data_IF_233731087961
#
_entry.id   IF_233731087961
#
_cell.length_a   1.000
_cell.length_b   1.000
_cell.length_c   1.000
_cell.angle_alpha   90.00
_cell.angle_beta   90.00
_cell.angle_gamma   90.00
#
_symmetry.space_group_name_H-M   'P 1'
#
loop_
_entity.id
_entity.type
_entity.pdbx_description
1 polymer ?
#
# COMPACT_ATOMS: atom_id res chain seq x y z
N UNK A 1 -40.30 -2.36 4.66
CA UNK A 1 -41.38 -2.59 3.15
C UNK A 1 -40.56 -1.94 2.10
N UNK A 2 -39.80 -0.63 1.90
CA UNK A 2 -38.86 -0.48 0.54
C UNK A 2 -37.99 -0.98 0.77
N UNK A 3 -37.48 -1.51 1.23
CA UNK A 3 -36.26 -2.30 0.53
C UNK A 3 -36.62 -3.67 0.24
N UNK A 4 -37.53 -4.42 0.43
CA UNK A 4 -38.38 -5.50 -0.72
C UNK A 4 -38.73 -5.10 -1.94
N UNK A 5 -39.37 -3.91 -1.98
CA UNK A 5 -39.50 -2.88 -3.20
C UNK A 5 -38.36 -2.74 -4.23
N UNK A 6 -37.80 -2.15 -3.64
CA UNK A 6 -36.18 -2.30 -4.10
C UNK A 6 -36.25 -3.47 -4.14
N UNK A 7 -35.84 -4.48 -4.05
CA UNK A 7 -35.29 -6.16 -4.31
C UNK A 7 -36.30 -6.07 -5.88
N UNK A 8 -37.12 -6.10 -5.21
CA UNK A 8 -38.30 -6.53 -6.39
C UNK A 8 -38.28 -5.76 -7.77
N UNK A 9 -37.63 -4.39 -7.51
CA UNK A 9 -37.28 -3.49 -9.21
C UNK A 9 -35.92 -4.12 -9.18
N UNK A 10 -34.85 -4.74 -8.60
CA UNK A 10 -33.85 -4.95 -8.90
C UNK A 10 -34.22 -6.14 -9.99
N UNK A 11 -34.72 -7.09 -9.25
CA UNK A 11 -35.91 -8.37 -9.92
C UNK A 11 -36.21 -8.13 -11.34
N UNK A 12 -36.87 -6.93 -11.58
CA UNK A 12 -37.80 -6.23 -12.64
C UNK A 12 -36.98 -6.18 -14.03
N UNK A 13 -35.75 -7.03 -14.24
CA UNK A 13 -35.39 -7.20 -15.25
C UNK A 13 -34.47 -6.14 -16.28
N UNK A 14 -33.89 -5.17 -15.47
CA UNK A 14 -32.96 -4.19 -16.47
C UNK A 14 -31.46 -4.66 -16.46
N UNK A 15 -31.50 -5.68 -15.50
CA UNK A 15 -30.13 -6.29 -15.79
C UNK A 15 -30.18 -7.47 -16.91
N UNK A 16 -30.98 -8.19 -16.71
CA UNK A 16 -31.93 -9.51 -17.49
C UNK A 16 -32.07 -8.82 -19.11
N UNK A 17 -32.25 -7.35 -19.65
CA UNK A 17 -32.16 -6.91 -20.93
C UNK A 17 -30.28 -6.63 -21.05
N UNK A 18 -29.66 -6.62 -20.50
CA UNK A 18 -28.48 -6.75 -20.57
C UNK A 18 -27.93 -7.38 -21.39
N UNK A 19 -26.81 -8.03 -22.20
CA UNK A 19 -26.20 -8.66 -23.47
C UNK A 19 -25.66 -9.52 -22.64
N UNK A 20 -25.60 -10.93 -22.56
CA UNK A 20 -25.39 -11.70 -21.44
C UNK A 20 -23.71 -11.44 -21.63
N UNK A 21 -23.23 -11.36 -22.43
CA UNK A 21 -21.49 -11.17 -22.65
C UNK A 21 -20.83 -9.63 -21.99
N UNK A 22 -21.95 -8.65 -21.55
CA UNK A 22 -21.66 -7.58 -20.99
C UNK A 22 -21.74 -8.01 -18.98
N UNK A 23 -22.72 -8.56 -18.79
CA UNK A 23 -23.30 -8.62 -17.93
C UNK A 23 -22.22 -9.62 -17.13
N UNK A 24 -21.53 -10.58 -18.06
CA UNK A 24 -19.70 -10.96 -17.67
C UNK A 24 -18.78 -10.30 -17.55
N UNK A 25 -18.55 -9.31 -18.30
CA UNK A 25 -17.45 -8.08 -18.14
C UNK A 25 -17.79 -7.51 -17.30
N UNK A 26 -19.32 -7.12 -16.63
CA UNK A 26 -19.41 -5.98 -15.47
C UNK A 26 -19.05 -6.91 -14.39
N UNK A 27 -19.36 -8.39 -14.00
CA UNK A 27 -18.73 -9.35 -12.83
C UNK A 27 -17.65 -9.81 -12.82
N UNK A 28 -16.57 -9.40 -13.93
CA UNK A 28 -14.95 -9.54 -13.92
C UNK A 28 -14.19 -8.09 -13.36
N UNK A 29 -15.46 -7.19 -12.89
CA UNK A 29 -14.69 -6.13 -12.17
C UNK A 29 -13.98 -6.59 -10.81
N UNK A 30 -13.21 -5.99 -10.14
CA UNK A 30 -12.74 -5.86 -9.16
C UNK A 30 -13.92 -5.79 -7.41
N UNK A 31 -14.84 -4.59 -8.20
CA UNK A 31 -15.40 -4.46 -7.14
C UNK A 31 -16.63 -5.35 -6.99
N UNK A 32 -17.03 -6.21 -8.07
CA UNK A 32 -17.97 -7.00 -7.58
C UNK A 32 -17.30 -8.11 -6.64
N UNK A 33 -15.67 -8.15 -6.74
CA UNK A 33 -15.26 -9.00 -5.60
C UNK A 33 -14.69 -8.05 -4.40
N UNK A 34 -15.28 -7.65 -3.61
CA UNK A 34 -14.71 -6.83 -2.55
C UNK A 34 -13.53 -7.36 -1.47
N UNK A 35 -13.29 -8.86 -1.55
CA UNK A 35 -12.85 -9.66 -0.51
C UNK A 35 -11.52 -9.34 -1.39
N UNK A 36 -11.51 -9.69 -2.53
CA UNK A 36 -10.26 -10.11 -3.50
C UNK A 36 -9.50 -8.70 -4.04
N UNK A 37 -10.22 -7.44 -4.43
CA UNK A 37 -10.05 -5.90 -4.37
C UNK A 37 -9.76 -5.67 -2.66
N UNK A 38 -9.59 -5.92 -1.81
CA UNK A 38 -9.51 -5.76 -0.54
C UNK A 38 -7.76 -6.63 0.15
N UNK A 39 -7.74 -7.66 -0.55
CA UNK A 39 -6.56 -8.21 -0.48
C UNK A 39 -5.75 -7.67 -0.90
N UNK A 40 -5.39 -7.41 -2.53
CA UNK A 40 -4.56 -6.57 -3.47
C UNK A 40 -4.19 -5.44 -2.87
N UNK A 41 -5.33 -4.38 -2.20
CA UNK A 41 -5.30 -3.23 -1.78
C UNK A 41 -4.38 -3.19 -0.86
N UNK A 42 -4.44 -4.39 0.48
CA UNK A 42 -3.55 -4.96 1.51
C UNK A 42 -2.31 -4.96 1.16
N UNK A 43 -1.85 -6.12 0.36
CA UNK A 43 -0.51 -6.38 -0.33
C UNK A 43 -0.05 -4.95 -0.96
N UNK A 44 -0.59 -4.28 -1.53
CA UNK A 44 0.15 -2.86 -2.40
C UNK A 44 0.19 -2.20 -1.14
N UNK A 45 -0.17 -1.94 -0.12
CA UNK A 45 -0.61 -0.83 1.20
C UNK A 45 0.32 -1.22 2.02
N UNK A 46 0.79 -2.61 2.42
CA UNK A 46 2.00 -3.00 3.15
C UNK A 46 3.25 -2.90 2.53
N UNK A 47 3.48 -3.17 1.12
CA UNK A 47 4.32 -3.21 0.14
C UNK A 47 4.94 -1.44 0.83
N UNK A 48 4.01 -0.47 0.36
CA UNK A 48 4.47 0.80 0.58
C UNK A 48 4.58 0.89 1.86
N UNK A 49 4.12 0.34 3.21
CA UNK A 49 4.43 0.96 4.37
C UNK A 49 5.74 0.12 4.50
N UNK A 50 6.64 -0.71 3.98
CA UNK A 50 7.81 -1.28 4.24
C UNK A 50 8.62 0.16 3.71
N UNK A 51 8.41 0.99 2.91
CA UNK A 51 9.17 2.15 2.43
C UNK A 51 9.38 2.99 3.78
N UNK A 52 7.93 3.37 4.23
CA UNK A 52 7.57 4.48 5.09
C UNK A 52 8.20 3.61 5.64
N UNK A 53 8.15 3.11 6.81
CA UNK A 53 8.85 2.84 7.57
C UNK A 53 10.56 2.95 7.66
N UNK A 54 11.37 2.04 6.85
CA UNK A 54 12.80 2.30 6.22
C UNK A 54 12.50 4.02 6.03
N UNK A 55 12.28 4.25 5.56
CA UNK A 55 12.86 6.07 5.31
C UNK A 55 12.38 6.93 6.76
N UNK A 56 11.16 6.26 7.82
CA UNK A 56 11.10 7.15 8.88
C UNK A 56 12.20 6.37 9.99
N UNK A 57 12.49 5.16 9.86
CA UNK A 57 13.56 4.92 10.80
C UNK A 57 14.88 5.12 10.42
N UNK A 58 15.27 5.68 9.28
CA UNK A 58 16.42 6.36 8.68
C UNK A 58 16.64 7.92 9.19
N UNK A 59 14.97 8.52 8.84
CA UNK A 59 14.99 9.71 9.52
C UNK A 59 14.86 9.97 10.95
N UNK A 60 14.35 9.17 11.67
CA UNK A 60 14.61 9.27 13.12
C UNK A 60 16.23 8.95 14.15
N UNK A 61 16.95 7.85 12.99
CA UNK A 61 18.72 7.90 13.27
C UNK A 61 19.12 8.89 13.13
N UNK A 62 18.72 9.77 11.87
CA UNK A 62 19.75 10.89 11.40
C UNK A 62 19.42 12.18 12.40
N UNK A 63 18.06 12.34 12.54
CA UNK A 63 17.81 13.60 13.13
C UNK A 63 17.65 12.93 14.75
N UNK A 64 16.90 12.37 14.87
CA UNK A 64 16.63 12.71 16.46
C UNK A 64 18.30 11.54 17.07
N UNK A 65 18.57 10.94 16.72
CA UNK A 65 19.78 9.61 17.18
C UNK A 65 21.07 10.70 16.82
N UNK A 66 21.25 11.08 15.94
CA UNK A 66 22.67 11.56 15.44
C UNK A 66 22.96 12.95 16.12
N UNK A 67 23.82 12.88 17.57
CA UNK A 67 23.49 14.49 18.61
C UNK A 67 24.63 15.83 16.95
N UNK A 68 23.83 16.79 17.72
CA UNK A 68 24.15 18.02 16.97
C UNK A 68 25.14 18.51 17.83
N UNK A 69 26.33 18.84 16.52
CA UNK A 69 27.06 19.58 16.57
C UNK A 69 27.44 21.03 16.24
N UNK A 70 28.06 22.22 16.51
CA UNK A 70 27.97 23.58 16.35
C UNK A 70 29.19 23.76 15.15
N UNK A 71 29.82 23.10 14.63
CA UNK A 71 31.15 23.36 13.33
C UNK A 71 30.89 21.80 12.79
N UNK A 72 30.95 22.26 11.46
CA UNK A 72 31.06 21.15 10.04
C UNK A 72 32.70 20.07 10.63
N UNK A 73 33.64 20.97 10.90
CA UNK A 73 34.65 20.60 11.44
C UNK A 73 35.20 19.49 12.28
N UNK A 74 33.86 19.27 13.32
CA UNK A 74 33.69 18.56 14.35
C UNK A 74 33.15 17.16 13.55
N UNK A 75 32.25 17.05 12.40
CA UNK A 75 31.46 16.04 11.98
C UNK A 75 32.12 15.48 11.49
N UNK A 76 33.60 15.29 10.92
CA UNK A 76 34.30 13.70 11.00
C UNK A 76 35.50 13.85 11.46
N UNK A 77 35.34 13.14 12.83
CA UNK A 77 37.03 12.81 13.61
C UNK A 77 37.66 11.61 12.85
N UNK A 78 39.11 11.92 12.34
CA UNK A 78 39.32 11.08 11.93
C UNK A 78 40.41 9.90 13.18
N UNK A 79 40.12 8.66 13.32
CA UNK A 79 41.23 8.36 13.91
C UNK A 79 42.84 7.79 14.06
N UNK A 80 43.01 8.61 15.18
CA UNK A 80 44.72 8.56 15.44
C UNK A 80 45.27 6.77 15.62
N UNK A 81 44.26 5.89 14.72
CA UNK A 81 45.03 4.18 14.74
C UNK A 81 45.43 3.71 13.65
N UNK A 82 45.87 4.82 12.42
CA UNK A 82 46.40 4.02 11.40
C UNK A 82 45.44 3.41 10.23
N UNK A 83 44.09 3.18 10.64
CA UNK A 83 42.77 2.80 9.74
C UNK A 83 42.14 4.02 9.31
N UNK A 84 42.30 4.07 8.30
CA UNK A 84 41.46 5.38 7.64
C UNK A 84 39.23 5.36 7.36
N UNK A 85 39.32 5.17 8.86
CA UNK A 85 38.06 5.05 9.27
C UNK A 85 37.46 6.51 9.36
N UNK A 86 36.73 7.34 8.81
CA UNK A 86 36.18 8.76 9.13
C UNK A 86 34.52 8.13 9.52
N UNK A 87 35.07 8.46 10.94
CA UNK A 87 33.30 8.30 12.19
C UNK A 87 32.63 9.47 11.84
N UNK A 88 31.45 9.49 12.24
CA UNK A 88 30.12 10.44 12.06
C UNK A 88 30.01 10.63 13.01
N UNK A 89 30.21 11.91 14.14
CA UNK A 89 30.59 12.17 15.19
C UNK A 89 29.15 12.69 15.86
N UNK A 90 28.51 13.84 14.63
CA UNK A 90 27.47 14.64 14.75
C UNK A 90 26.85 15.35 13.17
N UNK A 91 25.95 16.18 13.59
CA UNK A 91 25.28 16.85 12.44
C UNK A 91 24.69 18.09 13.11
N UNK A 92 25.46 18.98 12.08
CA UNK A 92 24.99 20.43 12.09
C UNK A 92 22.85 20.47 12.30
N UNK A 93 22.42 21.25 12.91
CA UNK A 93 21.12 21.90 13.16
C UNK A 93 20.52 21.85 11.46
N UNK A 94 21.30 23.12 10.84
CA UNK A 94 21.46 23.28 9.00
C UNK A 94 20.89 22.31 8.05
N UNK A 95 22.06 21.52 8.52
CA UNK A 95 22.10 20.24 7.78
C UNK A 95 21.24 19.03 7.93
N UNK A 96 20.76 18.80 9.12
CA UNK A 96 19.35 18.05 9.73
C UNK A 96 18.28 18.75 8.63
N UNK A 97 17.91 19.95 8.93
CA UNK A 97 16.65 20.48 8.33
C UNK A 97 16.61 20.81 7.06
N UNK A 98 18.14 20.38 5.96
CA UNK A 98 18.19 20.64 4.98
C UNK A 98 17.80 19.15 4.27
N UNK A 99 18.62 18.07 5.24
CA UNK A 99 18.32 16.80 4.75
C UNK A 99 17.17 16.41 5.11
N UNK A 100 16.36 16.65 6.08
CA UNK A 100 14.85 16.50 6.25
C UNK A 100 14.23 16.90 5.12
N UNK A 101 13.80 18.71 4.74
CA UNK A 101 13.67 18.98 3.70
C UNK A 101 13.44 18.52 2.44
N UNK A 102 14.61 18.42 1.92
CA UNK A 102 15.26 18.50 0.01
C UNK A 102 15.50 16.76 -0.10
N UNK A 103 15.66 15.64 1.20
CA UNK A 103 15.62 14.40 1.23
C UNK A 103 14.82 13.87 1.89
N UNK A 104 14.70 13.97 2.62
CA UNK A 104 13.41 12.58 3.55
C UNK A 104 12.07 13.22 3.17
N UNK A 105 11.62 14.04 3.63
CA UNK A 105 10.28 14.84 2.69
C UNK A 105 9.80 14.42 1.59
N UNK A 106 10.33 14.75 0.42
CA UNK A 106 10.30 14.34 -0.79
C UNK A 106 10.16 12.71 -0.71
N UNK A 107 10.96 11.76 -0.17
CA UNK A 107 10.68 10.16 -0.06
C UNK A 107 9.83 10.08 0.65
N UNK A 108 9.54 10.74 1.34
CA UNK A 108 8.17 10.57 2.08
C UNK A 108 7.05 10.44 1.41
N UNK A 109 7.15 11.46 0.79
CA UNK A 109 6.00 12.67 0.27
C UNK A 109 5.30 11.33 -1.14
N UNK A 110 6.52 11.14 -1.87
CA UNK A 110 6.39 10.04 -3.14
C UNK A 110 6.14 8.92 -2.81
N UNK A 111 6.10 8.18 -1.73
CA UNK A 111 5.74 6.91 -1.44
C UNK A 111 4.31 6.97 -0.74
N UNK A 112 4.27 8.38 -0.36
CA UNK A 112 2.60 8.18 0.57
C UNK A 112 1.56 8.79 -1.06
N UNK A 113 1.88 9.51 -2.13
CA UNK A 113 1.09 9.44 -3.33
C UNK A 113 1.13 8.34 -3.94
N UNK A 114 1.94 7.72 -4.28
CA UNK A 114 2.42 5.86 -4.91
C UNK A 114 1.21 5.05 -4.23
N UNK A 115 1.39 5.25 -2.32
CA UNK A 115 0.10 4.59 -1.76
C UNK A 115 -1.66 5.02 -2.31
N UNK A 116 -1.78 6.36 -2.58
CA UNK A 116 -2.68 6.83 -3.10
C UNK A 116 -2.94 6.60 -4.25
N UNK A 117 -2.23 7.18 -5.46
CA UNK A 117 -2.33 6.77 -6.73
C UNK A 117 -2.52 5.06 -6.96
N UNK A 118 -1.61 4.09 -6.36
CA UNK A 118 -1.74 2.90 -6.71
C UNK A 118 -3.21 2.53 -6.02
N UNK A 119 -3.48 2.73 -4.93
CA UNK A 119 -5.13 2.13 -4.47
C UNK A 119 -6.16 2.69 -5.65
N UNK A 120 -6.32 3.55 -6.53
CA UNK A 120 -6.76 4.62 -7.36
C UNK A 120 -6.85 3.98 -8.88
N UNK A 121 -5.66 3.39 -8.89
CA UNK A 121 -5.51 2.88 -10.19
C UNK A 121 -5.59 1.10 -10.19
N UNK A 122 -5.49 0.63 -9.44
CA UNK A 122 -5.67 -0.32 -8.94
C UNK A 122 -7.52 -0.87 -9.13
N UNK A 123 -8.50 -0.10 -8.15
CA UNK A 123 -9.61 -0.01 -8.13
C UNK A 123 -10.27 0.68 -9.55
N UNK A 124 -9.51 1.20 -10.15
CA UNK A 124 -10.03 1.41 -11.85
C UNK A 124 -9.48 0.27 -12.78
N UNK A 125 -9.32 -0.88 -12.51
CA UNK A 125 -9.11 -2.13 -13.72
C UNK A 125 -10.37 -2.93 -13.54
N UNK A 126 -10.30 -3.15 -14.80
CA UNK A 126 -11.42 -4.09 -15.53
C UNK A 126 -11.97 -5.44 -15.20
N UNK A 127 -11.04 -5.72 -15.21
CA UNK A 127 -10.64 -7.58 -14.89
C UNK A 127 -9.23 -7.87 -13.67
N UNK A 128 -10.35 -8.92 -12.85
CA UNK A 128 -9.17 -9.28 -11.71
C UNK A 128 -8.01 -9.65 -12.44
N UNK A 129 -7.44 -10.28 -13.33
CA UNK A 129 -6.55 -10.83 -13.95
C UNK A 129 -5.41 -9.37 -13.89
N UNK A 130 -6.26 -8.69 -14.44
CA UNK A 130 -5.22 -6.99 -14.50
C UNK A 130 -5.23 -6.15 -13.14
N UNK A 131 -5.75 -6.46 -12.20
CA UNK A 131 -5.16 -5.95 -10.99
C UNK A 131 -3.88 -6.71 -10.36
N UNK A 132 -3.86 -7.94 -11.18
CA UNK A 132 -2.76 -8.46 -10.44
C UNK A 132 -1.53 -7.60 -11.37
N UNK A 133 -1.19 -8.02 -12.55
CA UNK A 133 -0.35 -7.70 -13.49
C UNK A 133 -0.28 -5.93 -13.34
N UNK A 134 -1.41 -5.32 -12.80
CA UNK A 134 -0.88 -3.71 -12.05
C UNK A 134 -0.16 -3.56 -11.02
N UNK A 135 -0.64 -4.88 -9.79
CA UNK A 135 -0.25 -4.53 -9.16
C UNK A 135 1.59 -4.60 -9.16
N UNK A 136 1.72 -5.57 -9.95
CA UNK A 136 3.56 -5.96 -10.28
C UNK A 136 4.11 -4.92 -11.04
N UNK A 137 2.95 -4.04 -11.69
CA UNK A 137 3.90 -3.30 -12.33
C UNK A 137 4.68 -2.04 -11.46
N UNK A 138 2.97 -1.85 -10.33
CA UNK A 138 3.34 -0.89 -9.17
C UNK A 138 4.72 -1.30 -8.09
N UNK A 139 4.75 -2.22 -8.05
CA UNK A 139 5.86 -2.86 -7.49
C UNK A 139 7.36 -2.96 -8.06
N UNK A 140 7.39 -3.02 -9.13
CA UNK A 140 8.26 -2.25 -10.11
C UNK A 140 8.68 -1.19 -10.10
N UNK A 141 7.43 -0.35 -9.69
CA UNK A 141 7.83 1.38 -9.67
C UNK A 141 8.62 1.55 -8.27
N UNK A 142 8.34 0.79 -7.25
CA UNK A 142 8.97 1.11 -6.30
C UNK A 142 10.35 0.24 -6.16
N UNK A 143 10.67 -0.47 -6.90
CA UNK A 143 12.41 -1.35 -7.08
C UNK A 143 13.08 -0.40 -7.51
N UNK A 144 12.32 0.45 -8.81
CA UNK A 144 12.92 1.08 -10.23
C UNK A 144 13.66 2.20 -9.42
N UNK A 145 13.56 3.09 -7.73
CA UNK A 145 14.37 3.96 -7.43
C UNK A 145 15.89 3.28 -6.80
N UNK A 146 15.75 1.27 -6.19
CA UNK A 146 16.92 1.55 -5.91
C UNK A 146 17.75 0.66 -6.97
N UNK A 147 17.37 0.68 -8.30
CA UNK A 147 17.76 0.16 -9.44
C UNK A 147 18.54 1.10 -10.09
N UNK A 148 17.84 2.79 -10.11
CA UNK A 148 18.58 3.89 -10.64
C UNK A 148 19.75 4.23 -9.79
N UNK A 149 19.58 4.19 -8.40
CA UNK A 149 20.85 4.44 -7.28
C UNK A 149 21.91 3.44 -7.33
N UNK A 150 21.34 2.60 -7.76
CA UNK A 150 21.59 1.27 -8.61
C UNK A 150 22.84 1.24 -9.56
N UNK A 151 22.66 1.93 -10.54
CA UNK A 151 22.93 2.44 -12.11
C UNK A 151 23.95 4.21 -11.96
N UNK A 152 23.35 5.09 -11.00
CA UNK A 152 23.89 6.05 -11.26
C UNK A 152 25.06 6.45 -10.33
N UNK A 153 24.87 6.03 -9.09
CA UNK A 153 25.66 5.91 -7.90
C UNK A 153 27.46 5.41 -8.35
N UNK A 154 28.54 5.88 -8.55
CA UNK A 154 29.51 5.84 -8.86
C UNK A 154 29.78 4.10 -7.70
N UNK A 155 30.83 3.49 -8.31
CA UNK A 155 31.44 2.33 -7.45
C UNK A 155 31.94 3.19 -6.36
N UNK A 156 32.73 4.41 -6.71
CA UNK A 156 33.59 5.09 -5.42
C UNK A 156 32.72 6.11 -4.50
N UNK A 157 31.85 6.07 -4.81
CA UNK A 157 30.97 6.98 -3.92
C UNK A 157 30.15 6.12 -2.95
N UNK A 158 29.97 4.51 -3.39
CA UNK A 158 29.28 3.73 -2.98
C UNK A 158 30.56 3.23 -1.63
N UNK A 159 31.88 2.75 -2.06
CA UNK A 159 32.82 2.53 -1.44
C UNK A 159 32.70 3.42 -0.15
N UNK A 160 33.03 5.00 -0.45
CA UNK A 160 33.10 5.94 0.64
C UNK A 160 31.91 6.00 1.44
N UNK A 161 31.01 5.89 0.63
CA UNK A 161 29.82 5.73 1.75
C UNK A 161 29.62 4.48 2.56
N UNK A 162 30.27 3.33 2.16
CA UNK A 162 30.50 1.88 3.13
C UNK A 162 31.41 2.04 3.82
N UNK A 163 32.25 3.13 3.73
CA UNK A 163 33.29 3.34 4.92
C UNK A 163 33.25 4.20 6.08
N UNK A 164 31.90 5.26 5.63
CA UNK A 164 31.77 6.45 6.22
C UNK A 164 30.61 5.36 7.67
N UNK A 165 30.94 4.94 8.48
CA UNK A 165 30.39 4.16 9.30
C UNK A 165 29.86 5.20 10.47
N UNK A 166 28.74 5.49 10.25
CA UNK A 166 27.95 6.55 11.47
C UNK A 166 28.11 5.29 12.06
N UNK A 167 28.30 5.66 13.77
CA UNK A 167 28.62 4.53 14.69
C UNK A 167 27.48 3.86 14.67
N UNK A 168 27.13 2.87 14.78
CA UNK A 168 25.66 2.06 14.81
C UNK A 168 25.20 2.37 16.49
N UNK A 169 24.52 3.13 16.05
CA UNK A 169 23.40 3.18 17.20
C UNK A 169 23.14 1.80 18.05
N UNK A 170 24.18 1.36 18.16
CA UNK A 170 24.17 0.05 19.52
C UNK A 170 23.60 1.25 20.60
N UNK A 171 22.96 1.66 20.52
CA UNK A 171 21.54 1.29 21.76
C UNK A 171 21.18 -0.15 21.83
N UNK A 172 21.39 -0.49 23.19
CA UNK A 172 20.98 -1.30 23.84
C UNK A 172 19.63 -1.20 23.70
N UNK A 173 18.61 -1.81 22.38
CA UNK A 173 17.36 -1.52 22.59
C UNK A 173 17.29 -3.18 22.99
N UNK A 174 17.14 -3.36 24.36
CA UNK A 174 16.19 -4.51 25.08
C UNK A 174 15.56 -4.70 24.20
N UNK A 175 15.54 -5.91 23.68
CA UNK A 175 13.87 -6.52 23.15
C UNK A 175 12.55 -5.91 23.70
N UNK A 176 12.17 -4.86 23.78
CA UNK A 176 11.41 -4.30 24.67
C UNK A 176 9.90 -4.46 23.99
N UNK A 177 8.79 -4.30 24.68
CA UNK A 177 7.41 -4.60 24.30
C UNK A 177 6.99 -3.55 23.34
N UNK A 178 7.59 -2.78 23.15
CA UNK A 178 7.47 -1.16 22.84
C UNK A 178 7.72 -1.74 20.65
N UNK A 179 8.93 -2.30 20.68
CA UNK A 179 9.42 -2.95 19.29
C UNK A 179 8.63 -3.72 18.61
N UNK A 180 7.60 -4.62 19.27
CA UNK A 180 6.58 -5.60 19.29
C UNK A 180 4.95 -4.96 18.60
N UNK A 181 4.66 -4.12 19.66
CA UNK A 181 3.48 -3.30 19.56
C UNK A 181 3.92 -2.29 18.30
N UNK A 182 4.87 -1.65 18.02
CA UNK A 182 5.35 -0.84 16.83
C UNK A 182 5.01 -1.91 15.19
N UNK A 183 5.48 -2.92 14.95
CA UNK A 183 4.97 -3.81 13.86
C UNK A 183 3.25 -4.48 14.13
N UNK A 184 2.79 -4.36 14.81
CA UNK A 184 1.38 -4.97 15.26
C UNK A 184 0.23 -3.03 14.81
N UNK A 185 0.81 -2.41 15.61
CA UNK A 185 0.48 -1.04 15.40
C UNK A 185 0.49 -0.70 13.62
N UNK A 186 1.24 -0.73 13.14
CA UNK A 186 1.38 -0.38 11.85
C UNK A 186 0.72 -1.77 10.51
N UNK A 187 0.77 -2.81 10.99
CA UNK A 187 -0.61 -3.69 10.28
C UNK A 187 -1.88 -3.39 10.44
N UNK A 188 -2.04 -3.10 11.61
CA UNK A 188 -3.28 -2.78 11.91
C UNK A 188 -4.07 -1.67 11.11
N UNK A 189 -3.18 -0.52 11.12
CA UNK A 189 -3.26 1.06 10.11
C UNK A 189 -3.31 0.84 8.92
N UNK A 190 -3.05 -0.80 8.61
CA UNK A 190 -2.92 -1.08 7.46
C UNK A 190 -4.19 -1.47 7.01
N UNK A 191 -4.58 -2.53 7.40
CA UNK A 191 -5.90 -2.96 7.32
C UNK A 191 -6.95 -1.58 7.68
N UNK A 192 -6.63 -0.59 8.69
CA UNK A 192 -7.75 0.77 8.77
C UNK A 192 -7.92 1.19 7.73
N UNK A 193 -6.57 1.52 6.93
CA UNK A 193 -6.82 2.26 5.83
C UNK A 193 -7.17 1.49 4.66
N UNK A 194 -6.83 0.39 4.67
CA UNK A 194 -7.98 -0.59 3.35
C UNK A 194 -9.66 -0.55 3.62
N UNK A 195 -9.65 -0.69 4.51
CA UNK A 195 -10.74 -0.66 4.87
C UNK A 195 -11.54 0.71 4.86
N UNK A 196 -10.87 1.85 5.11
CA UNK A 196 -11.64 3.44 4.85
C UNK A 196 -11.35 3.50 3.37
N UNK A 197 -10.56 2.95 2.98
CA UNK A 197 -10.54 3.40 1.61
C UNK A 197 -11.35 2.96 0.39
N UNK A 198 -11.71 1.37 1.02
CA UNK A 198 -12.75 0.39 -0.09
C UNK A 198 -13.80 1.54 0.15
N UNK A 199 -14.26 1.58 1.67
CA UNK A 199 -15.57 2.78 2.21
C UNK A 199 -16.27 3.77 2.21
N UNK A 200 -14.90 4.71 2.29
CA UNK A 200 -15.15 6.04 2.21
C UNK A 200 -14.32 6.96 1.16
N UNK A 201 -13.15 6.11 0.47
CA UNK A 201 -12.17 6.87 -0.12
C UNK A 201 -12.33 6.28 -1.45
N UNK A 202 -13.21 5.49 -2.20
CA UNK A 202 -13.19 5.18 -3.58
C UNK A 202 -13.50 5.83 -4.46
N UNK A 203 -13.28 6.67 -5.13
CA UNK A 203 -13.51 8.09 -6.07
C UNK A 203 -13.75 7.74 -7.22
N UNK A 204 -13.63 6.21 -8.14
CA UNK A 204 -13.52 5.84 -9.43
C UNK A 204 -15.14 5.71 -9.79
N UNK A 205 -15.97 5.45 -8.39
CA UNK A 205 -17.78 5.37 -9.37
C UNK A 205 -18.22 6.20 -8.22
N UNK A 206 -18.61 7.58 -8.52
CA UNK A 206 -19.53 8.38 -7.66
C UNK A 206 -20.81 7.42 -7.35
N UNK A 207 -21.40 7.88 -6.21
CA UNK A 207 -22.79 6.77 -5.77
C UNK A 207 -22.86 5.52 -5.78
N UNK A 208 -21.17 4.91 -5.90
CA UNK A 208 -21.53 3.00 -5.72
C UNK A 208 -21.80 2.62 -4.40
N UNK A 209 -23.18 1.73 -4.47
CA UNK A 209 -23.89 1.42 -3.48
C UNK A 209 -23.63 0.01 -2.84
N UNK A 210 -22.50 -0.84 -3.94
CA UNK A 210 -22.12 -2.52 -3.52
C UNK A 210 -23.63 -3.37 -4.27
N UNK A 211 -24.75 -2.91 -5.12
CA UNK A 211 -25.45 -2.84 -5.45
C UNK A 211 -24.84 -4.02 -6.83
N UNK A 212 -23.88 -4.18 -7.71
CA UNK A 212 -23.52 -5.08 -8.50
C UNK A 212 -23.05 -6.29 -7.70
N UNK A 213 -22.53 -6.36 -6.83
CA UNK A 213 -21.70 -7.50 -6.11
C UNK A 213 -23.18 -8.58 -5.89
N UNK A 214 -24.23 -7.93 -5.37
CA UNK A 214 -25.54 -9.01 -5.10
C UNK A 214 -26.01 -9.65 -6.31
N UNK A 215 -25.91 -8.81 -7.47
CA UNK A 215 -26.18 -9.22 -8.75
C UNK A 215 -25.31 -10.29 -9.49
N UNK A 216 -24.39 -10.11 -9.04
CA UNK A 216 -22.68 -10.83 -9.69
C UNK A 216 -23.08 -12.55 -8.90
N UNK A 217 -23.55 -12.19 -8.12
CA UNK A 217 -23.78 -13.26 -6.75
C UNK A 217 -24.55 -14.27 -7.20
N UNK A 218 -26.15 -13.70 -7.63
CA UNK A 218 -27.07 -14.25 -7.83
C UNK A 218 -26.59 -15.19 -9.32
N UNK A 219 -26.05 -14.17 -10.43
CA UNK A 219 -25.96 -14.78 -12.02
C UNK A 219 -24.74 -15.72 -11.76
N UNK A 220 -24.24 -16.06 -10.75
CA UNK A 220 -23.35 -16.90 -10.98
C UNK A 220 -23.73 -18.24 -9.94
N UNK A 221 -24.69 -18.36 -10.16
CA UNK A 221 -25.42 -19.42 -9.61
C UNK A 221 -25.87 -20.27 -10.64
N UNK A 222 -25.77 -21.41 -10.97
CA UNK A 222 -26.23 -22.49 -11.83
C UNK A 222 -27.73 -22.10 -12.02
N UNK A 223 -28.17 -22.04 -13.29
CA UNK A 223 -29.77 -22.20 -13.44
C UNK A 223 -30.56 -22.95 -12.88
N UNK A 224 -30.06 -24.40 -12.25
CA UNK A 224 -30.68 -25.48 -11.87
C UNK A 224 -30.59 -25.66 -10.52
N UNK A 225 -31.75 -25.13 -9.57
CA UNK A 225 -32.40 -26.26 -8.34
C UNK A 225 -33.84 -25.10 -8.44
N UNK A 226 -34.50 -24.53 -8.90
CA UNK A 226 -35.71 -24.56 -9.71
C UNK A 226 -36.26 -25.91 -9.83
N UNK A 227 -36.31 -26.77 -8.99
CA UNK A 227 -36.72 -27.88 -9.25
C UNK A 227 -38.09 -27.47 -9.49
N UNK A 228 -38.79 -27.45 -10.55
CA UNK A 228 -40.25 -27.68 -10.61
C UNK A 228 -40.73 -28.72 -9.76
N UNK A 229 -41.22 -28.30 -8.49
CA UNK A 229 -41.75 -28.95 -7.96
C UNK A 229 -43.25 -29.29 -8.68
N UNK A 230 -43.92 -30.34 -9.13
CA UNK A 230 -45.26 -30.36 -10.10
C UNK A 230 -46.16 -29.91 -8.84
N UNK A 231 -46.95 -28.92 -9.31
CA UNK A 231 -47.73 -28.80 -8.01
C UNK A 231 -48.80 -30.19 -8.31
N UNK A 232 -48.55 -30.87 -7.31
CA UNK A 232 -49.91 -31.78 -7.36
C UNK A 232 -50.84 -31.04 -6.93
N UNK A 233 -52.25 -30.69 -7.77
CA UNK A 233 -53.39 -30.67 -7.68
C UNK A 233 -53.93 -31.94 -7.39
N UNK A 234 -54.02 -31.85 -6.18
CA UNK A 234 -54.97 -32.80 -5.18
C UNK A 234 -56.27 -32.34 -5.32
N UNK A 235 -56.86 -33.05 -6.25
CA UNK A 235 -58.54 -32.73 -6.51
C UNK A 235 -59.38 -33.97 -5.44
N UNK A 236 -60.00 -32.75 -4.83
CA UNK A 236 -61.32 -33.88 -3.83
C UNK A 236 -62.56 -33.06 -4.55
#
# INVERSE_FOLDING_TARGET
>A
DEDNRWRARVKDGRFSLMDAGLAEEVCEIPLAHPYYLAAMLLVWTLTCQVEVRLAAEMSYRLLCATPTVKSLEMVLREEDGGEHRAHLEGLTIPLKVFIMSFVQAPRIATVVVLLWLGCRWLTATVGLGDVLLNGLALEFILVLKDLFYGVFTSHRDRAETETLFTRPVRILTKPGCCTFFDSQVWGLASVVYVIGYVFYFQQVLPDYRWDVHDLCTAASLPPDSSMDTPVRHGGR
#
